data_IF_879236864582
#
_entry.id   IF_879236864582
#
_cell.length_a   1.000
_cell.length_b   1.000
_cell.length_c   1.000
_cell.angle_alpha   90.00
_cell.angle_beta   90.00
_cell.angle_gamma   90.00
#
_symmetry.space_group_name_H-M   'P 1'
#
loop_
_entity.id
_entity.type
_entity.pdbx_description
1 polymer ?
#
# COMPACT_ATOMS: atom_id res chain seq x y z
N UNK A 1 23.79 -21.22 34.58
CA UNK A 1 23.16 -20.20 33.37
C UNK A 1 21.83 -20.91 33.27
N UNK A 2 20.95 -19.93 33.19
CA UNK A 2 19.74 -20.13 32.37
C UNK A 2 19.01 -20.86 32.43
N UNK A 3 17.61 -21.47 33.56
CA UNK A 3 16.51 -21.90 33.54
C UNK A 3 15.18 -20.69 33.08
N UNK A 4 14.19 -21.50 32.53
CA UNK A 4 12.69 -21.10 32.23
C UNK A 4 12.05 -20.12 31.38
N UNK A 5 11.67 -20.74 30.37
CA UNK A 5 9.63 -20.67 29.75
C UNK A 5 9.14 -19.34 29.60
N UNK A 6 9.15 -18.58 28.49
CA UNK A 6 7.90 -18.26 28.01
C UNK A 6 7.44 -19.16 26.77
N UNK A 7 6.77 -20.22 26.44
CA UNK A 7 5.06 -20.07 26.57
C UNK A 7 4.81 -19.33 24.93
N UNK A 8 4.34 -20.20 23.82
CA UNK A 8 2.93 -20.71 23.23
C UNK A 8 2.53 -18.89 22.77
N UNK A 9 2.15 -18.99 21.10
CA UNK A 9 1.51 -17.78 20.57
C UNK A 9 0.81 -18.97 19.62
N UNK A 10 -0.53 -20.07 20.14
CA UNK A 10 -1.86 -19.52 20.07
C UNK A 10 -1.72 -19.09 18.38
N UNK A 11 -2.62 -20.38 17.96
CA UNK A 11 -3.89 -20.73 17.27
C UNK A 11 -4.48 -19.29 16.95
N UNK A 12 -4.36 -18.89 15.22
CA UNK A 12 -5.07 -18.00 14.40
C UNK A 12 -5.71 -18.97 13.66
N UNK A 13 -7.14 -19.48 14.34
CA UNK A 13 -8.46 -19.79 13.61
C UNK A 13 -8.52 -19.02 11.71
N UNK A 14 -8.97 -19.88 11.09
CA UNK A 14 -9.68 -19.37 9.86
C UNK A 14 -11.00 -18.49 9.94
N UNK A 15 -10.80 -17.04 9.86
CA UNK A 15 -11.95 -16.09 10.07
C UNK A 15 -12.65 -16.43 8.63
N UNK A 16 -14.19 -16.63 8.94
CA UNK A 16 -14.93 -16.25 8.04
C UNK A 16 -14.78 -15.67 6.95
N UNK A 17 -14.63 -16.12 5.99
CA UNK A 17 -15.15 -15.19 4.82
C UNK A 17 -16.26 -14.49 4.78
N UNK A 18 -16.91 -13.50 4.87
CA UNK A 18 -17.43 -12.59 4.50
C UNK A 18 -16.86 -12.06 3.32
N UNK A 19 -17.81 -12.53 2.25
CA UNK A 19 -18.28 -10.92 1.26
C UNK A 19 -18.04 -9.85 1.59
N UNK A 20 -17.59 -9.46 1.58
CA UNK A 20 -17.51 -7.73 1.77
C UNK A 20 -16.99 -7.21 1.23
N UNK A 21 -18.21 -6.33 0.53
CA UNK A 21 -17.58 -5.53 -0.20
C UNK A 21 -16.61 -4.30 0.60
N UNK A 22 -15.46 -3.91 -1.02
CA UNK A 22 -14.66 -3.16 0.25
C UNK A 22 -15.23 -1.75 1.06
N UNK A 23 -14.50 -2.05 1.97
CA UNK A 23 -15.25 -0.72 3.21
C UNK A 23 -14.24 0.39 2.73
N UNK A 24 -15.74 1.64 2.45
CA UNK A 24 -15.00 2.50 1.75
C UNK A 24 -14.04 3.51 2.53
N UNK A 25 -14.32 3.49 3.59
CA UNK A 25 -12.85 4.21 4.77
C UNK A 25 -11.70 3.68 4.73
N UNK A 26 -12.01 2.43 4.75
CA UNK A 26 -10.69 1.73 4.35
C UNK A 26 -9.89 1.92 3.20
N UNK A 27 -10.23 2.02 2.13
CA UNK A 27 -10.11 2.11 0.67
C UNK A 27 -9.61 3.78 0.23
N UNK A 28 -11.00 4.67 1.09
CA UNK A 28 -10.23 6.25 1.60
C UNK A 28 -8.27 6.21 2.28
N UNK A 29 -7.92 5.96 3.68
CA UNK A 29 -7.20 5.59 4.13
C UNK A 29 -6.26 5.03 2.99
N UNK A 30 -6.10 3.87 2.55
CA UNK A 30 -5.30 3.68 1.30
C UNK A 30 -4.78 4.43 0.22
N UNK A 31 -5.86 5.00 -0.40
CA UNK A 31 -5.49 6.42 -1.19
C UNK A 31 -5.02 7.38 -0.80
N UNK A 32 -5.14 7.91 0.47
CA UNK A 32 -4.27 9.00 1.28
C UNK A 32 -2.33 8.43 1.13
N UNK A 33 -2.63 6.92 1.71
CA UNK A 33 -1.08 6.46 1.72
C UNK A 33 -0.32 6.38 0.70
N UNK A 34 -1.03 5.75 -0.47
CA UNK A 34 -0.52 5.90 -1.80
C UNK A 34 -0.03 7.17 -1.98
N UNK A 35 -1.33 8.37 -1.99
CA UNK A 35 -0.82 9.26 -2.19
C UNK A 35 -0.20 10.14 -2.09
N UNK A 36 0.21 9.80 -0.87
CA UNK A 36 1.72 10.56 0.32
C UNK A 36 2.58 9.98 -0.48
N UNK A 37 2.95 8.83 -0.75
CA UNK A 37 3.88 8.27 -1.21
C UNK A 37 4.00 8.24 -3.07
N UNK A 38 3.25 8.66 -3.35
CA UNK A 38 3.67 9.24 -4.85
C UNK A 38 3.99 10.41 -5.07
N UNK A 39 3.67 11.72 -4.16
CA UNK A 39 3.91 12.51 -3.81
C UNK A 39 5.58 12.63 -3.45
N UNK A 40 6.00 11.83 -2.74
CA UNK A 40 7.54 11.56 -2.31
C UNK A 40 8.14 11.05 -3.33
N UNK A 41 8.04 9.97 -4.28
CA UNK A 41 8.15 9.49 -5.61
C UNK A 41 8.87 10.26 -6.32
N UNK A 42 7.78 11.39 -6.95
CA UNK A 42 7.58 12.70 -7.56
C UNK A 42 8.16 13.93 -6.90
N UNK A 43 9.02 13.98 -5.84
CA UNK A 43 10.09 14.60 -5.54
C UNK A 43 11.42 14.03 -5.21
N UNK A 44 11.59 12.52 -5.49
CA UNK A 44 12.81 12.01 -5.91
C UNK A 44 13.21 12.08 -7.56
N UNK A 45 12.23 12.17 -7.65
CA UNK A 45 12.07 12.12 -9.30
C UNK A 45 12.80 13.13 -10.11
N UNK A 46 12.32 14.25 -9.48
CA UNK A 46 12.43 16.08 -9.63
C UNK A 46 14.08 15.91 -9.24
N UNK A 47 14.64 15.28 -8.62
CA UNK A 47 16.00 15.47 -7.85
C UNK A 47 17.46 14.82 -9.26
N UNK A 48 18.11 15.67 -9.81
CA UNK A 48 19.04 15.52 -10.45
C UNK A 48 20.17 14.50 -10.48
N UNK A 49 20.42 14.36 -9.03
CA UNK A 49 21.14 12.97 -8.46
C UNK A 49 21.09 12.18 -8.95
N UNK A 50 19.66 11.89 -8.63
CA UNK A 50 18.66 10.26 -8.70
C UNK A 50 19.62 9.68 -9.81
N UNK A 51 19.43 10.36 -11.18
CA UNK A 51 20.05 9.74 -12.13
C UNK A 51 21.22 10.09 -12.84
N UNK A 52 22.42 10.30 -11.40
CA UNK A 52 23.56 9.53 -11.16
C UNK A 52 23.63 8.27 -11.28
N UNK A 53 22.74 7.43 -10.68
CA UNK A 53 22.24 6.33 -10.31
C UNK A 53 20.98 5.57 -10.98
N UNK A 54 21.26 5.01 -12.17
CA UNK A 54 20.58 5.19 -13.22
C UNK A 54 19.84 2.84 -12.83
N UNK A 55 20.12 2.82 -11.70
CA UNK A 55 19.45 1.03 -11.60
C UNK A 55 18.62 1.64 -10.21
N UNK A 56 18.98 2.97 -9.43
CA UNK A 56 17.73 3.66 -8.78
C UNK A 56 16.97 4.32 -9.35
N UNK A 57 17.03 5.13 -10.46
CA UNK A 57 15.73 5.79 -11.58
C UNK A 57 15.33 4.96 -11.88
N UNK A 58 15.24 4.01 -12.45
CA UNK A 58 14.57 2.40 -12.46
C UNK A 58 13.32 1.79 -11.61
N UNK A 59 14.04 2.04 -10.74
CA UNK A 59 13.05 1.40 -9.47
C UNK A 59 12.35 2.57 -9.08
N UNK A 60 12.94 3.01 -8.95
CA UNK A 60 11.48 4.93 -8.50
C UNK A 60 10.52 4.87 -9.45
N UNK A 61 11.21 5.03 -11.20
CA UNK A 61 9.71 5.03 -12.10
C UNK A 61 8.84 4.21 -12.08
N UNK A 62 9.54 2.36 -11.45
CA UNK A 62 8.60 1.55 -11.82
C UNK A 62 7.82 1.26 -10.41
N UNK A 63 8.64 1.74 -9.25
CA UNK A 63 7.28 2.12 -7.98
C UNK A 63 6.37 3.23 -7.87
N UNK A 64 6.72 4.54 -9.16
CA UNK A 64 5.97 5.13 -9.01
C UNK A 64 5.07 4.61 -10.18
N UNK A 65 5.19 4.39 -11.32
CA UNK A 65 3.65 3.65 -12.17
C UNK A 65 3.23 2.62 -11.55
N UNK A 66 3.56 1.99 -10.88
CA UNK A 66 2.94 1.00 -9.94
C UNK A 66 1.89 1.32 -9.44
N UNK A 67 2.35 2.46 -8.26
CA UNK A 67 1.41 2.85 -7.81
C UNK A 67 0.21 4.00 -8.41
N UNK A 68 0.60 4.75 -9.06
CA UNK A 68 -0.29 5.40 -10.02
C UNK A 68 -1.94 4.47 -10.59
N UNK A 69 -1.05 3.02 -11.02
CA UNK A 69 -1.77 2.11 -11.39
C UNK A 69 -2.69 1.84 -10.09
N UNK A 70 -1.84 1.58 -9.02
CA UNK A 70 -2.88 1.18 -8.19
C UNK A 70 -3.34 2.16 -6.96
N UNK A 71 -3.41 3.73 -7.91
CA UNK A 71 -4.26 4.66 -7.32
C UNK A 71 -5.67 4.60 -7.97
N UNK A 72 -5.16 4.63 -8.98
CA UNK A 72 -6.58 4.41 -9.93
C UNK A 72 -7.27 3.21 -9.50
N UNK A 73 -6.83 2.15 -9.20
CA UNK A 73 -8.01 1.07 -8.87
C UNK A 73 -8.50 0.87 -8.00
N UNK A 74 -8.02 1.87 -6.71
CA UNK A 74 -8.48 2.02 -5.45
C UNK A 74 -9.18 3.19 -5.66
N UNK A 75 -9.58 4.19 -6.52
CA UNK A 75 -9.94 5.12 -6.63
C UNK A 75 -11.56 4.40 -7.32
N UNK A 76 -11.14 3.64 -8.42
CA UNK A 76 -12.75 2.74 -8.83
C UNK A 76 -13.45 1.63 -7.84
N UNK A 77 -12.65 1.28 -7.02
CA UNK A 77 -12.93 0.65 -6.04
C UNK A 77 -13.61 1.10 -5.19
N UNK A 78 -13.08 2.74 -4.84
CA UNK A 78 -13.75 3.62 -3.63
C UNK A 78 -15.26 3.71 -4.32
N UNK A 79 -15.22 4.25 -5.43
CA UNK A 79 -16.51 4.71 -6.08
C UNK A 79 -17.83 3.82 -5.94
N UNK A 80 -17.20 2.10 -6.39
CA UNK A 80 -18.40 1.39 -6.81
C UNK A 80 -18.40 1.01 -4.72
N UNK A 81 -18.00 1.16 -4.23
CA UNK A 81 -17.97 1.07 -2.57
C UNK A 81 -19.12 1.97 -2.05
N UNK A 82 -18.82 3.27 -2.53
CA UNK A 82 -20.03 4.48 -2.07
C UNK A 82 -20.97 3.89 -2.88
N UNK A 83 -21.32 3.75 -3.90
CA UNK A 83 -22.43 3.28 -4.98
C UNK A 83 -23.66 2.38 -4.47
N UNK A 84 -22.24 1.13 -3.59
CA UNK A 84 -23.21 -0.23 -2.77
C UNK A 84 -23.46 0.27 -1.39
N UNK A 85 -23.71 0.70 -1.42
CA UNK A 85 -23.36 1.45 0.12
C UNK A 85 -24.80 2.59 0.62
#
# INVERSE_FOLDING_TARGET
>A
ETKKQIKTVKEQRPVKKKDKSPDPQALEERIMEVEARLEELAAVLGDEALYADGDNVKRVQTEYEQLEMELAELYDNWEKALEAH
#
